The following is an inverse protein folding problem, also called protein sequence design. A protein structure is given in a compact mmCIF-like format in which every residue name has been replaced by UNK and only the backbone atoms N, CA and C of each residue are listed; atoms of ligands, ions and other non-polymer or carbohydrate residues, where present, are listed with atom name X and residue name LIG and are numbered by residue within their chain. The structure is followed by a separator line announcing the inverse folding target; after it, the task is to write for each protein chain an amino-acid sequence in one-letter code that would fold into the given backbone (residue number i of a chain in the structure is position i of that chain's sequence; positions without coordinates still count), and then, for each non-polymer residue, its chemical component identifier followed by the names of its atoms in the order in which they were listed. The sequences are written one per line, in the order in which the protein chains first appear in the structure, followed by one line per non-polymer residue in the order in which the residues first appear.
data_IF_163373351452
#
_entry.id   IF_163373351452
#
_cell.length_a   1.000
_cell.length_b   1.000
_cell.length_c   1.000
_cell.angle_alpha   90.00
_cell.angle_beta   90.00
_cell.angle_gamma   90.00
#
_symmetry.space_group_name_H-M   'P 1'
#
loop_
_entity.id
_entity.type
_entity.pdbx_description
1 polymer ?
#
# COMPACT_ATOMS: atom_id res chain seq x y z
N UNK A 1 -5.58 17.83 -11.83
CA UNK A 1 -4.89 16.52 -11.53
C UNK A 1 -5.61 15.98 -10.23
N UNK A 2 -5.78 14.41 -10.19
CA UNK A 2 -6.20 13.84 -8.95
C UNK A 2 -5.10 13.01 -8.41
N UNK A 3 -5.31 12.63 -6.65
CA UNK A 3 -4.47 11.45 -6.08
C UNK A 3 -4.89 10.90 -5.83
N UNK A 4 -5.01 9.86 -5.94
CA UNK A 4 -5.32 7.91 -5.61
C UNK A 4 -5.10 7.12 -4.51
N UNK A 5 -5.65 6.39 -3.79
CA UNK A 5 -5.31 5.12 -2.72
C UNK A 5 -6.05 3.91 -2.83
N UNK A 6 -5.42 3.04 -3.56
CA UNK A 6 -6.19 2.20 -3.40
C UNK A 6 -6.98 1.23 -2.02
N UNK A 7 -6.10 1.28 -1.03
CA UNK A 7 -6.87 1.35 -0.31
C UNK A 7 -7.94 2.05 0.84
N UNK A 8 -7.99 3.61 0.31
CA UNK A 8 -9.23 4.79 1.01
C UNK A 8 -10.08 4.21 -0.31
N UNK A 9 -10.14 3.93 -1.39
CA UNK A 9 -10.88 3.62 -2.56
C UNK A 9 -11.71 2.11 -2.65
N UNK A 10 -11.16 1.52 -1.91
CA UNK A 10 -11.53 -0.21 -1.38
C UNK A 10 -11.08 -1.06 -2.58
N UNK A 11 -9.66 -0.44 -2.93
CA UNK A 11 -9.01 -1.46 -3.93
C UNK A 11 -9.21 -1.16 -5.11
N UNK A 12 -7.79 -1.40 -5.90
CA UNK A 12 -7.22 -1.13 -7.03
C UNK A 12 -8.72 -0.67 -8.29
N UNK A 13 -9.76 -2.14 -8.28
CA UNK A 13 -10.37 -1.99 -9.37
C UNK A 13 -11.54 -1.07 -9.00
N UNK A 14 -12.03 -0.56 -7.51
CA UNK A 14 -12.69 0.20 -7.18
C UNK A 14 -12.17 1.64 -7.64
N UNK A 15 -11.07 1.86 -7.32
CA UNK A 15 -10.04 3.14 -7.07
C UNK A 15 -9.31 3.59 -8.91
N UNK A 16 -9.95 2.35 -10.01
CA UNK A 16 -9.80 2.70 -11.12
C UNK A 16 -11.19 3.32 -11.74
N UNK A 17 -12.34 2.79 -11.36
CA UNK A 17 -13.41 3.41 -11.70
C UNK A 17 -13.27 4.55 -11.30
N UNK A 18 -13.15 5.80 -10.44
CA UNK A 18 -12.98 6.91 -9.95
C UNK A 18 -12.00 7.47 -10.81
N UNK A 19 -11.00 7.10 -11.01
CA UNK A 19 -10.20 7.53 -11.83
C UNK A 19 -10.66 7.82 -13.39
N UNK A 20 -11.53 7.09 -13.91
CA UNK A 20 -12.33 7.12 -15.07
C UNK A 20 -13.33 8.23 -15.29
N UNK A 21 -14.09 7.74 -13.66
CA UNK A 21 -15.44 9.20 -13.66
C UNK A 21 -14.40 10.82 -13.59
N UNK A 22 -13.70 10.64 -13.02
CA UNK A 22 -13.24 12.03 -12.68
C UNK A 22 -12.28 12.68 -13.61
N UNK A 23 -11.97 11.34 -14.87
CA UNK A 23 -11.53 12.40 -16.34
C UNK A 23 -10.54 13.10 -16.16
N UNK A 24 -9.47 13.21 -15.34
CA UNK A 24 -8.03 13.80 -14.39
C UNK A 24 -7.23 13.20 -14.51
N UNK A 25 -5.77 14.27 -15.41
CA UNK A 25 -4.33 12.86 -14.87
C UNK A 25 -4.62 12.40 -13.38
N UNK A 26 -4.18 11.60 -13.13
CA UNK A 26 -4.32 10.88 -12.16
C UNK A 26 -2.73 10.60 -11.20
N UNK A 27 -2.20 10.28 -10.22
CA UNK A 27 -1.33 9.69 -9.94
C UNK A 27 -1.74 9.22 -8.29
N UNK A 28 -0.87 8.10 -8.04
CA UNK A 28 -1.05 7.18 -6.43
C UNK A 28 -0.40 7.83 -5.65
N UNK A 29 -1.05 8.51 -4.50
CA UNK A 29 -0.32 8.93 -3.24
C UNK A 29 -0.70 7.90 -1.93
N UNK A 30 0.64 7.44 -1.34
CA UNK A 30 0.56 6.89 0.29
C UNK A 30 0.75 7.59 1.35
N UNK A 31 0.47 7.33 2.53
CA UNK A 31 1.27 7.54 3.62
C UNK A 31 2.30 6.11 4.05
N UNK A 32 3.20 6.62 4.39
CA UNK A 32 4.40 5.57 4.98
C UNK A 32 3.66 4.06 5.59
N UNK A 33 3.44 3.62 4.84
CA UNK A 33 3.35 2.05 5.55
C UNK A 33 4.14 0.50 5.09
N UNK A 34 3.85 -0.11 5.54
CA UNK A 34 5.03 -1.46 4.69
C UNK A 34 5.17 -1.92 3.90
N UNK A 35 5.56 -2.83 3.04
CA UNK A 35 5.71 -3.28 1.70
C UNK A 35 4.40 -4.20 1.11
N UNK A 36 3.73 -4.85 2.08
CA UNK A 36 2.67 -5.57 2.10
C UNK A 36 1.02 -4.47 1.81
N UNK A 37 0.96 -3.73 2.61
CA UNK A 37 -0.03 -2.23 2.91
C UNK A 37 0.06 -1.91 1.07
N UNK A 38 1.99 -1.21 0.62
CA UNK A 38 2.70 -0.38 -0.41
C UNK A 38 1.60 -1.40 -1.10
N UNK A 39 1.68 -2.75 -1.89
CA UNK A 39 1.94 -3.20 -2.60
C UNK A 39 0.47 -3.40 -3.25
N UNK A 40 -0.90 -2.62 -2.79
CA UNK A 40 -1.90 -2.36 -3.46
C UNK A 40 -1.98 -0.81 -3.85
N UNK A 41 -0.98 -0.05 -3.47
CA UNK A 41 -1.02 1.03 -4.42
C UNK A 41 0.20 1.41 -5.62
N UNK A 42 0.88 0.63 -5.34
CA UNK A 42 2.05 0.21 -6.44
C UNK A 42 1.31 -0.68 -7.57
N UNK A 43 0.07 -1.43 -7.64
CA UNK A 43 -0.68 -1.82 -8.29
C UNK A 43 -1.41 -0.88 -8.68
N UNK A 44 -2.17 0.03 -8.40
CA UNK A 44 -2.94 0.92 -9.20
C UNK A 44 -2.35 1.82 -9.83
N UNK A 45 -0.68 2.18 -9.08
CA UNK A 45 -0.41 3.19 -10.29
C UNK A 45 0.39 2.24 -11.30
N UNK A 46 0.49 0.91 -11.10
CA UNK A 46 1.11 0.27 -12.21
C UNK A 46 -0.26 0.21 -13.71
N UNK A 47 -1.71 0.71 -13.13
CA UNK A 47 -2.71 0.05 -14.18
C UNK A 47 -3.38 1.51 -14.56
N UNK A 48 -2.95 3.07 -13.93
CA UNK A 48 -2.95 4.04 -14.23
C UNK A 48 -2.73 3.88 -15.62
N UNK A 49 -3.71 5.21 -16.59
CA UNK A 49 -2.84 5.89 -17.55
C UNK A 49 -1.86 6.73 -17.19
N UNK A 50 -0.72 6.66 -18.35
CA UNK A 50 0.50 7.24 -18.17
C UNK A 50 0.09 8.95 -17.52
N UNK A 51 0.39 9.35 -16.68
CA UNK A 51 0.03 11.56 -17.00
C UNK A 51 0.90 12.16 -16.63
N UNK A 52 2.29 11.57 -16.42
CA UNK A 52 3.58 12.48 -16.63
C UNK A 52 4.09 12.81 -15.14
N UNK A 53 3.29 12.42 -14.44
CA UNK A 53 2.86 13.07 -12.78
C UNK A 53 3.76 11.41 -12.21
N UNK A 54 5.15 11.59 -11.14
CA UNK A 54 5.36 10.55 -10.52
C UNK A 54 4.54 10.08 -9.20
N UNK A 55 4.40 8.70 -8.69
CA UNK A 55 3.67 8.23 -8.15
C UNK A 55 4.96 8.33 -6.58
N UNK A 56 4.21 8.92 -5.46
CA UNK A 56 3.91 8.79 -4.13
C UNK A 56 4.31 7.22 -3.23
N UNK A 57 5.18 6.81 -3.44
CA UNK A 57 5.65 5.45 -3.03
C UNK A 57 6.56 4.53 -2.16
N UNK A 58 7.58 6.00 -1.93
CA UNK A 58 8.70 5.58 -1.19
C UNK A 58 8.06 5.77 0.39
N UNK A 59 7.18 5.29 0.92
CA UNK A 59 6.82 5.37 2.32
C UNK A 59 7.79 4.42 3.02
N UNK A 60 7.90 3.33 2.49
CA UNK A 60 8.76 2.29 2.97
C UNK A 60 10.20 2.54 3.84
N UNK A 61 10.94 3.11 2.88
CA UNK A 61 12.16 4.10 3.07
C UNK A 61 12.52 4.65 4.85
N UNK A 62 10.83 5.34 4.82
CA UNK A 62 10.73 6.00 6.23
C UNK A 62 10.20 5.52 7.12
N UNK A 63 10.19 3.89 7.26
CA UNK A 63 10.36 3.62 8.36
C UNK A 63 11.05 3.11 9.13
N UNK A 64 11.05 2.54 10.58
CA UNK A 64 12.32 1.50 11.53
C UNK A 64 12.72 0.20 10.79
N UNK A 65 11.51 -0.24 9.71
CA UNK A 65 11.56 -1.62 8.98
C UNK A 65 10.62 -1.47 8.46
N UNK A 66 10.29 -3.37 8.14
CA UNK A 66 9.87 -3.85 6.93
C UNK A 66 9.57 -5.35 7.79
N UNK A 67 8.06 -5.91 7.11
CA UNK A 67 7.60 -7.02 7.33
C UNK A 67 8.25 -8.10 6.25
N UNK A 68 8.77 -7.67 5.49
CA UNK A 68 9.10 -8.62 4.11
C UNK A 68 10.38 -8.79 3.57
N UNK A 69 11.00 -9.70 3.07
CA UNK A 69 12.36 -9.86 2.82
C UNK A 69 12.66 -8.98 2.18
N UNK A 70 14.22 -8.35 2.00
CA UNK A 70 14.68 -7.39 1.58
C UNK A 70 14.76 -7.36 0.29
N UNK A 71 15.08 -7.90 -0.20
CA UNK A 71 14.70 -8.48 -1.53
C UNK A 71 13.52 -8.12 -2.30
N UNK A 72 12.26 -8.31 -1.46
CA UNK A 72 10.94 -8.03 -2.12
C UNK A 72 10.41 -6.53 -1.21
N UNK A 73 11.18 -5.87 -0.55
CA UNK A 73 10.89 -4.77 0.21
C UNK A 73 10.95 -3.74 -0.72
N UNK A 74 9.82 -2.87 -0.86
CA UNK A 74 9.32 -1.48 -2.04
C UNK A 74 10.07 -0.41 -1.55
N UNK A 75 11.60 -0.66 -2.15
CA UNK A 75 12.47 0.21 -1.69
C UNK A 75 12.57 0.87 -3.67
N UNK A 76 12.58 2.47 -3.96
CA UNK A 76 12.68 2.52 -5.05
C UNK A 76 14.49 2.29 -5.26
N UNK A 77 14.39 2.33 -6.66
CA UNK A 77 15.30 2.13 -7.19
C UNK A 77 15.48 2.86 -8.56
N UNK A 78 16.54 4.15 -8.66
CA UNK A 78 16.34 5.15 -9.66
C UNK A 78 15.11 5.81 -10.38
N UNK A 79 14.41 5.97 -8.92
CA UNK A 79 13.54 6.40 -8.98
C UNK A 79 12.38 5.38 -9.36
N UNK A 80 12.49 3.96 -9.45
CA UNK A 80 11.18 3.73 -9.91
C UNK A 80 10.52 2.47 -8.92
N UNK A 81 9.45 1.77 -8.74
CA UNK A 81 9.49 0.24 -8.01
C UNK A 81 9.22 -0.85 -8.95
N UNK A 82 9.28 -1.94 -8.94
CA UNK A 82 9.19 -3.07 -9.69
C UNK A 82 7.36 -3.00 -9.53
N UNK A 83 6.39 -2.94 -10.47
CA UNK A 83 5.20 -3.66 -10.40
C UNK A 83 5.00 -5.58 -10.86
N UNK A 84 5.03 -5.90 -9.15
CA UNK A 84 5.23 -7.23 -9.67
C UNK A 84 3.51 -8.20 -9.84
N UNK A 85 3.40 -8.79 -10.37
CA UNK A 85 2.38 -9.50 -10.41
C UNK A 85 1.70 -10.39 -9.30
N UNK A 86 2.53 -10.29 -7.87
CA UNK A 86 2.38 -10.81 -6.92
C UNK A 86 2.75 -10.14 -5.48
N UNK A 87 1.57 -9.58 -4.63
CA UNK A 87 2.23 -8.62 -3.26
C UNK A 87 3.33 -9.69 -2.68
N UNK A 88 4.37 -8.55 -1.86
CA UNK A 88 4.88 -9.11 -1.30
C UNK A 88 4.90 -9.71 -0.03
N UNK A 89 4.91 -11.47 0.23
CA UNK A 89 4.78 -11.87 1.26
C UNK A 89 5.89 -11.76 2.54
N UNK A 90 4.71 -11.20 3.90
CA UNK A 90 5.26 -11.62 5.09
C UNK A 90 6.44 -12.46 5.03
N UNK A 91 7.55 -12.08 5.36
CA UNK A 91 8.55 -12.78 6.14
C UNK A 91 8.39 -13.12 7.49
N UNK A 92 7.85 -14.41 8.14
CA UNK A 92 7.85 -14.94 9.29
C UNK A 92 9.16 -14.14 10.12
N UNK A 93 9.99 -13.67 10.21
CA UNK A 93 11.27 -13.40 11.39
C UNK A 93 11.03 -12.07 11.54
N UNK A 94 10.93 -10.90 10.26
CA UNK A 94 10.84 -9.85 9.95
C UNK A 94 9.22 -9.44 10.85
N UNK A 95 8.10 -10.74 10.41
CA UNK A 95 6.87 -10.15 11.17
C UNK A 95 7.00 -10.73 12.41
N UNK A 96 7.93 -11.55 13.33
CA UNK A 96 8.29 -11.78 14.46
C UNK A 96 8.28 -10.86 15.73
N UNK A 97 10.00 -9.96 14.70
CA UNK A 97 10.42 -8.80 15.14
C UNK A 97 9.88 -7.70 15.23
N UNK A 98 8.88 -7.38 14.33
CA UNK A 98 7.59 -6.48 14.42
C UNK A 98 6.83 -6.23 14.90
N UNK A 99 6.42 -7.28 15.76
CA UNK A 99 4.69 -8.13 16.17
C UNK A 99 4.88 -6.85 17.51
N UNK A 100 3.20 -6.62 17.35
CA UNK A 100 2.74 -5.91 18.26
C UNK A 100 2.65 -6.74 19.63
N UNK A 101 3.21 -6.85 20.55
CA UNK A 101 2.55 -7.88 21.93
C UNK A 101 2.53 -7.32 22.73
N UNK A 102 0.99 -6.23 22.80
CA UNK A 102 0.83 -5.80 24.18
C UNK A 102 -0.73 -5.99 23.49
N UNK A 103 -1.42 -6.68 24.63
CA UNK A 103 -2.40 -7.59 24.77
C UNK A 103 -3.71 -6.46 23.97
N UNK A 104 -3.52 -5.46 25.02
CA UNK A 104 -4.55 -3.73 24.18
C UNK A 104 -4.78 -3.27 23.15
N UNK A 105 -3.29 -3.06 22.65
CA UNK A 105 -3.23 -2.75 21.22
C UNK A 105 -3.81 -3.74 20.75
N UNK A 106 -3.42 -5.39 20.70
CA UNK A 106 -3.89 -6.12 19.62
C UNK A 106 -5.45 -5.93 19.75
N UNK A 107 -5.80 -6.39 20.81
CA UNK A 107 -7.47 -6.37 20.87
C UNK A 107 -7.78 -4.77 20.13
N UNK A 108 -7.53 -3.59 20.52
CA UNK A 108 -8.52 -2.93 20.06
C UNK A 108 -8.16 -2.80 18.51
N UNK A 109 -7.07 -3.35 17.86
CA UNK A 109 -7.24 -3.39 16.10
C UNK A 109 -8.01 -4.57 15.38
N UNK A 110 -7.90 -5.53 16.63
CA UNK A 110 -9.04 -6.98 16.10
C UNK A 110 -10.64 -6.21 16.18
N UNK A 111 -10.61 -5.52 16.92
CA UNK A 111 -12.16 -4.99 17.17
C UNK A 111 -11.96 -3.41 16.19
N UNK A 112 -11.08 -2.85 15.85
CA UNK A 112 -11.92 -2.14 14.78
C UNK A 112 -11.96 -2.64 13.29
N UNK A 113 -11.12 -3.90 13.21
CA UNK A 113 -11.00 -4.42 11.66
C UNK A 113 -12.24 -5.27 11.95
N UNK A 114 -12.94 -6.00 12.72
CA UNK A 114 -14.20 -6.56 12.64
C UNK A 114 -15.27 -5.17 12.78
N UNK A 115 -15.27 -4.01 13.45
CA UNK A 115 -16.21 -2.63 12.93
C UNK A 115 -16.17 -2.49 11.60
N UNK A 116 -15.33 -2.11 10.57
CA UNK A 116 -14.83 -1.74 9.62
C UNK A 116 -15.34 -3.29 8.63
N UNK A 117 -15.14 -4.69 9.15
CA UNK A 117 -15.75 -6.11 8.13
C UNK A 117 -17.22 -5.90 8.04
N UNK A 118 -18.23 -5.07 9.18
CA UNK A 118 -19.41 -4.97 9.07
C UNK A 118 -20.19 -4.20 8.29
N UNK A 119 -19.49 -3.41 7.43
CA UNK A 119 -19.92 -2.15 6.76
C UNK A 119 -19.07 -2.96 5.15
N UNK A 120 -18.46 -3.85 4.88
CA UNK A 120 -18.52 -4.47 3.52
C UNK A 120 -19.34 -5.79 3.13
#
# INVERSE_FOLDING_TARGET
MAFLGAAALGGVRRAMRIAEIVGLPCAVAADPRSSVAMAGELALAGVLPDSGLAHELDGVARLAGDVVSPARSLIPADGMLPVAPMPPAPDPDRLHRFTQHAPERVARWRSRLAGAQRYI
#
